data_IF_562138069505
#
_entry.id   IF_562138069505
#
_cell.length_a   1.000
_cell.length_b   1.000
_cell.length_c   1.000
_cell.angle_alpha   90.00
_cell.angle_beta   90.00
_cell.angle_gamma   90.00
#
_symmetry.space_group_name_H-M   'P 1'
#
loop_
_entity.id
_entity.type
_entity.pdbx_description
1 polymer ?
#
# COMPACT_ATOMS: atom_id res chain seq x y z
N UNK A 1 -10.06 20.51 -23.06
CA UNK A 1 -11.21 19.60 -23.33
C UNK A 1 -11.03 18.93 -24.39
N UNK A 2 -9.87 17.99 -24.40
CA UNK A 2 -9.73 16.79 -25.54
C UNK A 2 -10.92 15.84 -26.09
N UNK A 3 -11.56 16.08 -27.26
CA UNK A 3 -12.50 15.29 -27.62
C UNK A 3 -11.92 13.87 -28.37
N UNK A 4 -11.52 12.92 -27.33
CA UNK A 4 -10.88 12.03 -28.60
C UNK A 4 -12.26 10.90 -28.95
N UNK A 5 -12.21 11.41 -30.37
CA UNK A 5 -12.83 10.45 -31.47
C UNK A 5 -12.03 9.75 -31.67
N UNK A 6 -12.03 8.01 -31.24
CA UNK A 6 -11.91 6.95 -32.02
C UNK A 6 -12.97 5.79 -32.32
N UNK A 7 -12.79 5.16 -33.56
CA UNK A 7 -13.55 3.68 -33.22
C UNK A 7 -13.03 3.10 -31.71
N UNK A 8 -14.05 2.51 -30.96
CA UNK A 8 -13.52 1.53 -29.77
C UNK A 8 -13.03 2.21 -28.37
N UNK A 9 -13.10 3.64 -28.69
CA UNK A 9 -12.82 3.89 -27.72
C UNK A 9 -13.68 4.16 -26.52
N UNK A 10 -15.26 3.96 -26.76
CA UNK A 10 -16.31 4.02 -25.87
C UNK A 10 -17.11 2.68 -26.35
N UNK A 11 -16.37 1.43 -25.86
CA UNK A 11 -16.84 0.46 -25.24
C UNK A 11 -16.80 0.01 -23.93
N UNK A 12 -18.04 -0.35 -23.64
CA UNK A 12 -18.11 -0.47 -22.10
C UNK A 12 -18.07 -2.05 -22.48
N UNK A 13 -16.90 -2.80 -21.48
CA UNK A 13 -16.82 -4.35 -21.45
C UNK A 13 -17.00 -5.03 -20.53
N UNK A 14 -18.09 -6.11 -20.52
CA UNK A 14 -18.39 -7.15 -19.12
C UNK A 14 -16.50 -7.73 -18.46
N UNK A 15 -16.81 -8.19 -17.91
CA UNK A 15 -15.52 -9.31 -17.19
C UNK A 15 -15.45 -10.30 -18.09
N UNK A 16 -16.13 -10.42 -19.31
CA UNK A 16 -15.79 -11.48 -20.48
C UNK A 16 -15.15 -11.22 -21.70
N UNK A 17 -15.40 -9.67 -21.68
CA UNK A 17 -14.70 -9.39 -23.05
C UNK A 17 -15.99 -8.87 -23.93
N UNK A 18 -17.08 -9.18 -23.69
CA UNK A 18 -18.13 -8.66 -24.30
C UNK A 18 -18.24 -7.03 -24.51
N UNK A 19 -18.39 -6.30 -25.37
CA UNK A 19 -18.84 -5.10 -25.28
C UNK A 19 -20.57 -5.15 -25.03
N UNK A 20 -21.03 -4.15 -24.04
CA UNK A 20 -22.09 -3.55 -23.87
C UNK A 20 -22.61 -2.42 -24.27
N UNK A 21 -21.90 -1.75 -24.47
CA UNK A 21 -22.88 -0.16 -25.35
C UNK A 21 -21.29 -0.04 -26.10
N UNK A 22 -21.97 1.08 -27.32
CA UNK A 22 -20.73 1.71 -28.19
C UNK A 22 -20.89 3.10 -28.05
N UNK A 23 -20.36 4.00 -27.98
CA UNK A 23 -20.46 5.72 -27.90
C UNK A 23 -19.73 6.30 -29.00
N UNK A 24 -20.64 7.07 -30.06
CA UNK A 24 -19.96 8.03 -30.80
C UNK A 24 -19.04 8.97 -30.39
N UNK A 25 -19.00 9.12 -29.25
CA UNK A 25 -18.46 10.08 -28.22
C UNK A 25 -18.28 9.88 -26.65
N UNK A 26 -17.08 9.91 -26.07
CA UNK A 26 -17.25 10.11 -24.53
C UNK A 26 -16.33 11.44 -23.77
N UNK A 27 -16.40 11.69 -22.63
CA UNK A 27 -15.90 12.82 -21.97
C UNK A 27 -14.95 12.63 -21.12
N UNK A 28 -13.63 12.78 -21.53
CA UNK A 28 -12.74 11.99 -20.17
C UNK A 28 -12.76 13.14 -19.49
N UNK A 29 -12.82 12.79 -18.17
CA UNK A 29 -12.71 13.94 -17.44
C UNK A 29 -10.81 13.93 -16.48
N UNK A 30 -11.13 15.35 -16.11
CA UNK A 30 -9.45 14.82 -15.82
C UNK A 30 -9.68 14.36 -14.09
N UNK A 31 -8.38 13.66 -13.73
CA UNK A 31 -8.38 12.89 -12.77
C UNK A 31 -8.06 14.10 -10.96
N UNK A 32 -8.27 15.43 -11.65
CA UNK A 32 -8.10 15.60 -10.53
C UNK A 32 -9.65 16.25 -10.09
N UNK A 33 -9.59 15.81 -8.88
CA UNK A 33 -11.08 16.04 -8.16
C UNK A 33 -11.57 17.89 -7.64
N UNK A 34 -10.39 18.46 -7.78
CA UNK A 34 -10.46 19.76 -7.37
C UNK A 34 -10.93 20.26 -8.89
N UNK A 35 -11.20 20.12 -9.46
CA UNK A 35 -11.85 20.99 -10.77
C UNK A 35 -13.30 21.54 -10.54
N UNK A 36 -13.33 22.77 -10.61
CA UNK A 36 -14.83 23.55 -10.20
C UNK A 36 -15.12 24.11 -11.29
N UNK A 37 -16.31 24.81 -11.08
CA UNK A 37 -16.88 26.11 -11.69
C UNK A 37 -16.03 27.93 -11.04
N UNK A 38 -15.75 28.58 -11.83
CA UNK A 38 -15.25 29.48 -11.69
C UNK A 38 -15.72 30.51 -10.79
N UNK A 39 -17.01 30.46 -10.59
CA UNK A 39 -17.63 31.24 -9.44
C UNK A 39 -17.49 30.76 -8.11
N UNK A 40 -17.07 29.56 -8.27
CA UNK A 40 -16.84 29.04 -6.90
C UNK A 40 -15.06 28.50 -6.84
N UNK A 41 -13.96 28.78 -7.69
CA UNK A 41 -12.94 29.33 -7.78
C UNK A 41 -12.86 30.95 -6.89
N UNK A 42 -13.25 31.63 -7.59
CA UNK A 42 -13.20 33.07 -6.62
C UNK A 42 -13.81 33.50 -5.38
N UNK A 43 -14.97 32.55 -4.97
CA UNK A 43 -15.29 32.60 -3.89
C UNK A 43 -14.42 31.57 -2.96
N UNK A 44 -13.64 30.50 -3.28
CA UNK A 44 -12.53 29.86 -2.73
C UNK A 44 -11.08 30.75 -2.02
N UNK A 45 -11.12 31.49 -3.40
CA UNK A 45 -9.71 32.30 -2.94
C UNK A 45 -10.38 33.52 -2.04
N UNK A 46 -11.54 34.25 -2.43
CA UNK A 46 -11.55 35.09 -1.32
C UNK A 46 -11.92 34.66 0.70
N UNK A 47 -12.39 33.20 0.36
CA UNK A 47 -12.39 32.64 2.06
C UNK A 47 -10.87 32.98 2.28
N UNK A 48 -10.01 32.38 1.46
CA UNK A 48 -7.98 31.86 1.58
C UNK A 48 -7.60 32.98 1.85
N UNK A 49 -7.90 34.23 1.08
CA UNK A 49 -7.27 35.49 1.22
C UNK A 49 -7.41 36.30 2.77
N UNK A 50 -8.59 35.90 3.15
CA UNK A 50 -9.59 36.53 4.67
C UNK A 50 -8.77 35.60 5.85
N UNK A 51 -8.49 34.21 5.36
CA UNK A 51 -7.60 33.00 6.30
C UNK A 51 -6.30 33.62 6.70
N UNK A 52 -5.75 33.74 5.62
CA UNK A 52 -4.10 34.06 5.21
C UNK A 52 -4.04 35.59 6.23
N UNK A 53 -4.88 36.33 5.70
CA UNK A 53 -4.70 37.65 6.59
C UNK A 53 -4.72 37.47 7.93
N UNK A 54 -6.15 36.55 9.02
CA UNK A 54 -5.89 36.39 10.36
C UNK A 54 -4.57 35.49 10.45
N UNK A 55 -4.05 34.81 9.91
CA UNK A 55 -3.11 33.98 10.14
C UNK A 55 -1.53 34.27 10.26
N UNK A 56 -1.31 35.22 9.22
CA UNK A 56 0.15 36.30 9.28
C UNK A 56 -0.32 37.24 10.78
N UNK A 57 -1.46 37.57 10.58
CA UNK A 57 -1.25 38.49 11.99
C UNK A 57 -1.44 37.85 13.01
N UNK A 58 -1.80 36.33 13.34
CA UNK A 58 -1.63 35.47 14.04
C UNK A 58 -0.32 35.19 14.65
N UNK A 59 0.51 34.95 13.47
CA UNK A 59 1.85 34.93 13.67
C UNK A 59 2.79 35.97 13.75
N UNK A 60 2.77 36.83 13.62
CA UNK A 60 3.30 38.08 13.91
C UNK A 60 2.85 38.93 15.45
N UNK A 61 1.50 38.73 15.85
CA UNK A 61 1.35 38.50 17.79
C UNK A 61 2.02 37.62 18.47
N UNK A 62 2.83 36.87 17.77
CA UNK A 62 3.55 35.73 19.14
C UNK A 62 4.47 35.90 18.49
N UNK A 63 5.38 36.45 17.66
CA UNK A 63 6.63 36.69 17.51
C UNK A 63 7.47 36.23 16.48
N UNK A 64 6.21 35.34 15.75
CA UNK A 64 6.84 34.23 14.53
C UNK A 64 7.15 35.04 13.20
N UNK A 65 7.85 36.00 12.98
CA UNK A 65 7.94 36.50 11.95
C UNK A 65 8.37 36.11 10.58
N UNK A 66 9.07 35.04 10.70
CA UNK A 66 9.68 34.36 9.48
C UNK A 66 8.64 33.25 8.81
N UNK A 67 7.63 32.93 9.71
CA UNK A 67 6.20 31.97 9.74
C UNK A 67 5.42 32.84 8.67
N UNK A 68 4.97 33.62 9.51
CA UNK A 68 4.29 34.61 9.29
C UNK A 68 4.94 35.28 7.39
N UNK A 69 6.00 35.96 6.94
CA UNK A 69 6.35 35.42 5.96
C UNK A 69 6.24 34.58 4.87
N UNK A 70 6.42 33.16 5.26
CA UNK A 70 6.80 32.48 4.00
C UNK A 70 5.38 31.59 3.97
N UNK A 71 4.38 32.00 5.26
CA UNK A 71 2.95 31.58 4.86
C UNK A 71 2.20 32.57 4.19
N UNK A 72 2.73 33.63 3.97
CA UNK A 72 1.94 35.00 2.92
C UNK A 72 2.67 35.08 1.70
N UNK A 73 4.11 34.66 1.16
CA UNK A 73 4.73 34.42 -0.27
C UNK A 73 3.95 33.30 -0.53
N UNK A 74 3.67 31.87 0.29
CA UNK A 74 3.72 30.65 -0.24
C UNK A 74 1.93 31.08 -1.17
N UNK A 75 1.47 31.60 0.28
CA UNK A 75 -0.38 31.04 0.03
C UNK A 75 -0.74 32.11 -1.28
N UNK A 76 -0.18 33.16 -1.20
CA UNK A 76 -0.10 34.50 -2.15
C UNK A 76 0.37 34.02 -3.92
N UNK A 77 1.40 32.98 -3.33
CA UNK A 77 1.83 32.83 -4.97
C UNK A 77 0.69 31.41 -5.10
N UNK A 78 0.24 30.46 -4.76
CA UNK A 78 -1.00 29.54 -4.68
C UNK A 78 -2.06 29.92 -5.20
N UNK A 79 -2.55 31.14 -4.81
CA UNK A 79 -3.54 31.51 -5.25
C UNK A 79 -3.33 32.23 -6.43
N UNK A 80 -2.39 33.41 -6.80
CA UNK A 80 -2.01 33.39 -8.32
C UNK A 80 -2.05 32.04 -9.03
N UNK A 81 -1.46 31.04 -8.90
CA UNK A 81 -1.54 30.09 -10.01
C UNK A 81 -2.93 29.33 -9.86
N UNK A 82 -3.98 29.08 -8.76
CA UNK A 82 -5.06 29.00 -8.78
C UNK A 82 -6.13 29.79 -9.80
N UNK A 83 -5.90 31.25 -9.82
CA UNK A 83 -6.37 32.21 -10.81
C UNK A 83 -6.39 32.20 -11.92
N UNK A 84 -4.83 32.06 -12.17
CA UNK A 84 -4.73 31.87 -13.80
C UNK A 84 -4.43 30.72 -14.38
N UNK A 85 -4.13 29.36 -13.89
CA UNK A 85 -4.37 27.85 -14.35
C UNK A 85 -5.18 27.12 -13.73
N UNK A 86 -5.94 27.52 -12.88
CA UNK A 86 -7.20 26.98 -12.17
C UNK A 86 -6.56 25.78 -11.31
N UNK A 87 -5.41 25.80 -10.90
CA UNK A 87 -4.73 24.42 -10.01
C UNK A 87 -2.89 25.34 -9.92
N UNK A 88 -2.89 24.61 -8.07
CA UNK A 88 -1.14 24.60 -8.16
C UNK A 88 -1.06 23.61 -7.23
N UNK A 89 0.20 23.38 -6.94
CA UNK A 89 1.15 22.05 -6.49
C UNK A 89 0.61 22.17 -5.09
N UNK A 90 -0.02 21.43 -4.65
CA UNK A 90 -0.76 20.77 -3.10
C UNK A 90 -2.11 21.44 -2.88
N UNK A 91 -2.93 21.67 -3.97
CA UNK A 91 -4.54 22.37 -4.27
C UNK A 91 -5.34 21.61 -3.26
N UNK A 92 -5.21 20.05 -3.13
CA UNK A 92 -5.74 19.65 -1.49
C UNK A 92 -5.88 20.13 -0.27
N UNK A 93 -4.87 21.02 -0.08
CA UNK A 93 -4.87 21.80 1.11
C UNK A 93 -5.44 23.34 1.40
N UNK A 94 -6.22 23.35 0.12
CA UNK A 94 -6.95 24.53 0.03
C UNK A 94 -8.71 23.37 -0.09
N UNK A 95 -8.57 22.05 0.01
CA UNK A 95 -10.42 21.70 -0.65
C UNK A 95 -11.10 21.86 0.35
N UNK A 96 -11.28 22.59 1.59
CA UNK A 96 -12.37 22.85 2.45
C UNK A 96 -12.99 24.42 1.88
N UNK A 97 -12.34 24.98 1.11
CA UNK A 97 -12.84 26.44 0.52
C UNK A 97 -13.41 25.81 -0.92
N UNK A 98 -13.09 25.05 -1.44
CA UNK A 98 -13.70 24.35 -3.00
C UNK A 98 -15.30 23.75 -2.40
N UNK A 99 -14.80 22.75 -1.17
CA UNK A 99 -16.01 22.07 -1.60
C UNK A 99 -17.13 22.81 -0.29
N UNK A 100 -16.90 24.05 0.33
CA UNK A 100 -17.92 24.82 1.12
C UNK A 100 -17.54 24.05 2.35
N UNK A 101 -16.84 23.44 2.71
CA UNK A 101 -16.76 22.52 4.39
C UNK A 101 -16.87 23.56 5.39
N UNK A 102 -17.14 23.46 6.44
CA UNK A 102 -16.90 23.95 7.69
C UNK A 102 -15.84 23.32 8.44
N UNK A 103 -14.91 24.47 9.05
CA UNK A 103 -13.49 24.48 9.64
C UNK A 103 -13.85 22.66 11.02
N UNK A 104 -12.80 21.97 10.79
CA UNK A 104 -12.57 20.70 11.80
C UNK A 104 -13.53 19.51 10.92
N UNK A 105 -14.38 19.75 9.45
CA UNK A 105 -14.82 18.74 9.32
C UNK A 105 -14.47 17.73 8.27
N UNK A 106 -14.27 16.33 8.07
CA UNK A 106 -13.94 15.48 6.98
C UNK A 106 -14.06 15.54 6.04
N UNK A 107 -13.55 15.24 5.08
CA UNK A 107 -14.05 15.14 3.70
C UNK A 107 -14.47 14.31 3.05
N UNK A 108 -15.20 14.45 2.03
CA UNK A 108 -15.65 13.54 1.20
C UNK A 108 -14.98 12.41 1.01
N UNK A 109 -14.90 11.07 1.03
CA UNK A 109 -14.54 9.90 0.71
C UNK A 109 -15.11 8.81 -0.30
N UNK A 110 -14.42 7.92 -0.65
CA UNK A 110 -15.23 7.27 -1.67
C UNK A 110 -16.60 6.38 -1.33
N UNK A 111 -16.33 6.11 0.22
CA UNK A 111 -17.41 5.64 0.90
C UNK A 111 -18.34 6.35 1.28
N UNK A 112 -18.56 7.68 0.65
CA UNK A 112 -19.23 8.57 0.67
C UNK A 112 -20.45 8.78 -0.48
N UNK A 113 -20.24 7.80 -1.29
CA UNK A 113 -21.12 8.03 -2.69
C UNK A 113 -21.84 6.46 -2.99
N UNK A 114 -21.20 5.35 -1.97
CA UNK A 114 -22.30 4.06 -1.59
C UNK A 114 -23.45 4.52 -1.70
N UNK A 115 -24.68 3.34 -1.93
CA UNK A 115 -25.73 4.05 -0.73
C UNK A 115 -25.95 3.33 0.29
N UNK A 116 -26.62 3.64 0.98
CA UNK A 116 -26.70 3.31 2.39
C UNK A 116 -26.89 2.00 2.99
N UNK A 117 -26.76 0.68 2.45
CA UNK A 117 -26.76 -0.32 2.73
C UNK A 117 -25.96 -0.76 2.06
N UNK A 118 -24.68 -0.32 1.57
CA UNK A 118 -23.65 -1.21 0.70
C UNK A 118 -22.65 -1.98 1.96
N UNK A 119 -22.24 -3.15 1.11
CA UNK A 119 -21.27 -4.41 1.76
C UNK A 119 -20.26 -3.84 1.68
N UNK A 120 -19.36 -3.87 2.82
CA UNK A 120 -17.83 -3.76 2.64
C UNK A 120 -16.87 -5.52 2.72
N UNK A 121 -16.66 -5.40 1.68
CA UNK A 121 -15.69 -7.07 1.98
C UNK A 121 -14.22 -6.36 2.24
N UNK A 122 -13.60 -6.77 2.87
CA UNK A 122 -12.32 -6.08 3.89
C UNK A 122 -11.06 -7.46 3.30
N UNK A 123 -10.16 -7.21 2.17
CA UNK A 123 -9.81 -8.18 2.05
C UNK A 123 -8.21 -8.00 2.85
N UNK A 124 -7.40 -8.85 3.17
CA UNK A 124 -6.40 -9.05 3.82
C UNK A 124 -6.99 -8.19 4.88
N UNK A 125 -7.52 -8.50 5.89
CA UNK A 125 -8.14 -7.52 6.52
C UNK A 125 -7.28 -7.28 8.41
N UNK A 126 -6.26 -7.95 8.38
CA UNK A 126 -5.73 -8.44 9.42
C UNK A 126 -4.06 -7.27 9.49
N UNK A 127 -4.20 -7.12 7.84
CA UNK A 127 -3.10 -6.17 7.80
C UNK A 127 -4.32 -4.78 7.08
N UNK A 128 -5.11 -4.61 6.61
CA UNK A 128 -6.08 -3.26 5.62
C UNK A 128 -6.73 -2.45 7.04
N UNK A 129 -7.01 -3.19 8.39
CA UNK A 129 -7.60 -2.66 9.42
C UNK A 129 -6.70 -1.74 10.15
N UNK A 130 -5.42 -2.16 10.43
CA UNK A 130 -4.05 -1.76 11.42
C UNK A 130 -3.66 -0.53 10.54
N UNK A 131 -3.74 -0.55 8.86
CA UNK A 131 -3.63 0.72 7.83
C UNK A 131 -4.27 1.68 8.12
N UNK A 132 -5.60 1.41 7.76
CA UNK A 132 -7.05 2.49 8.07
C UNK A 132 -6.81 2.92 9.55
N UNK A 133 -6.60 2.07 10.35
CA UNK A 133 -6.39 3.13 11.78
C UNK A 133 -4.82 4.03 11.72
N UNK A 134 -3.76 3.62 11.29
CA UNK A 134 -2.50 4.88 11.40
C UNK A 134 -2.86 5.71 10.30
N UNK A 135 -3.32 5.77 9.46
CA UNK A 135 -3.53 6.84 8.56
C UNK A 135 -3.93 8.53 8.92
N UNK A 136 -4.88 8.32 9.93
CA UNK A 136 -5.34 9.60 10.72
C UNK A 136 -4.06 10.21 11.30
N UNK A 137 -3.20 9.37 12.34
CA UNK A 137 -2.12 10.05 13.47
C UNK A 137 -1.17 10.35 12.41
N UNK A 138 -0.43 9.83 11.44
CA UNK A 138 0.88 10.05 10.88
C UNK A 138 0.31 11.66 10.03
N UNK A 139 -0.99 11.38 9.26
CA UNK A 139 -1.17 12.40 8.52
C UNK A 139 -1.67 13.95 9.72
N UNK A 140 -1.82 14.03 10.52
CA UNK A 140 -2.50 14.78 11.39
C UNK A 140 -1.27 15.07 12.11
N UNK A 141 -0.50 14.70 12.80
CA UNK A 141 0.98 14.89 13.29
C UNK A 141 2.27 15.81 11.62
N UNK A 142 1.98 15.51 10.63
CA UNK A 142 2.89 16.01 9.73
C UNK A 142 1.86 17.29 9.72
N UNK A 143 0.78 17.05 9.40
CA UNK A 143 0.05 18.78 9.23
C UNK A 143 0.39 19.94 9.93
N UNK A 144 0.08 18.93 11.34
CA UNK A 144 0.23 20.17 12.10
C UNK A 144 1.39 21.10 12.19
N UNK A 145 2.91 20.35 12.25
CA UNK A 145 3.81 20.41 11.90
C UNK A 145 3.76 21.86 10.63
N UNK A 146 3.34 21.40 9.68
CA UNK A 146 3.13 22.33 8.11
C UNK A 146 2.52 23.65 8.99
N UNK A 147 1.72 23.49 9.37
CA UNK A 147 0.93 25.04 9.38
C UNK A 147 1.25 25.65 10.99
N UNK A 148 2.09 25.03 11.81
CA UNK A 148 2.68 25.65 12.88
C UNK A 148 3.87 26.53 12.92
N UNK A 149 4.64 25.86 11.71
CA UNK A 149 6.23 26.35 10.85
C UNK A 149 5.95 27.18 9.94
N UNK A 150 4.17 27.65 9.67
CA UNK A 150 3.65 28.49 8.60
C UNK A 150 4.15 28.24 6.95
N UNK A 151 4.20 27.02 6.87
CA UNK A 151 3.99 26.12 5.55
C UNK A 151 2.83 25.88 4.85
N UNK A 152 2.00 26.10 5.61
CA UNK A 152 0.33 25.70 5.43
C UNK A 152 -0.38 26.71 5.97
N UNK A 153 -1.89 26.99 5.75
CA UNK A 153 -2.73 27.34 6.08
C UNK A 153 -3.54 26.29 7.32
N UNK A 154 -4.05 26.68 8.00
CA UNK A 154 -4.87 25.52 9.16
C UNK A 154 -5.68 25.05 8.46
N UNK A 155 -6.90 25.28 7.75
CA UNK A 155 -7.01 24.87 6.58
C UNK A 155 -6.45 23.04 6.40
N UNK A 156 -5.56 23.15 5.55
CA UNK A 156 -4.43 22.00 5.58
C UNK A 156 -4.98 20.57 6.48
N UNK A 157 -4.96 21.06 7.76
CA UNK A 157 -5.74 20.02 8.35
C UNK A 157 -6.85 19.46 8.53
N UNK A 158 -8.06 20.00 7.68
CA UNK A 158 -9.00 19.32 7.49
C UNK A 158 -9.31 18.52 6.24
N UNK A 159 -8.25 18.55 5.27
CA UNK A 159 -7.62 17.80 4.49
C UNK A 159 -7.03 16.29 4.80
N UNK A 160 -8.05 15.47 5.46
CA UNK A 160 -7.12 14.40 6.16
C UNK A 160 -8.07 12.65 5.59
N UNK A 161 -7.53 11.55 6.28
CA UNK A 161 -8.19 10.75 5.85
C UNK A 161 -8.96 10.69 7.31
N UNK A 162 -9.95 9.47 6.95
CA UNK A 162 -11.22 9.49 7.81
C UNK A 162 -10.22 8.69 9.48
N UNK A 163 -10.95 9.47 10.45
CA UNK A 163 -10.54 8.64 11.70
C UNK A 163 -11.10 7.39 11.64
N UNK A 164 -10.78 6.09 12.28
CA UNK A 164 -10.91 5.14 12.26
C UNK A 164 -12.61 4.84 13.02
N UNK A 165 -12.90 5.51 14.07
CA UNK A 165 -14.44 5.66 14.51
C UNK A 165 -15.61 6.37 13.31
N UNK A 166 -14.70 7.32 12.43
CA UNK A 166 -15.43 7.39 10.91
C UNK A 166 -15.67 6.71 10.32
N UNK A 167 -15.08 5.85 9.96
CA UNK A 167 -14.79 4.32 9.03
C UNK A 167 -16.08 3.77 9.39
N UNK A 168 -15.79 3.23 10.77
CA UNK A 168 -16.38 2.28 11.29
C UNK A 168 -18.27 3.03 11.18
N UNK A 169 -18.04 3.70 11.11
CA UNK A 169 -19.81 4.54 11.37
C UNK A 169 -19.91 4.29 9.90
N UNK A 170 -19.24 4.29 8.92
CA UNK A 170 -19.65 4.24 7.47
C UNK A 170 -19.54 3.04 7.14
N UNK A 171 -19.06 2.05 7.51
CA UNK A 171 -19.03 0.86 6.82
C UNK A 171 -19.60 -0.07 7.68
N UNK A 172 -21.34 0.01 7.54
CA UNK A 172 -21.74 -0.34 8.74
C UNK A 172 -21.66 -2.44 8.80
N UNK A 173 -21.95 -2.83 7.04
CA UNK A 173 -22.00 -4.33 7.21
C UNK A 173 -20.34 -4.82 6.44
N UNK A 174 -20.09 -5.42 7.07
CA UNK A 174 -18.55 -5.70 6.76
C UNK A 174 -18.22 -7.03 7.41
N UNK A 175 -17.32 -7.96 6.20
CA UNK A 175 -17.14 -9.36 5.65
C UNK A 175 -15.33 -9.17 5.91
N UNK A 176 -14.91 -9.34 7.00
CA UNK A 176 -13.52 -9.45 7.07
C UNK A 176 -13.23 -10.89 5.96
N UNK A 177 -12.29 -10.66 5.41
CA UNK A 177 -11.65 -11.66 4.62
C UNK A 177 -9.61 -12.05 5.00
N UNK A 178 -9.48 -12.93 5.50
CA UNK A 178 -8.04 -12.86 6.02
C UNK A 178 -7.52 -14.85 6.15
N UNK A 179 -6.33 -14.82 5.74
CA UNK A 179 -5.97 -16.41 6.27
C UNK A 179 -5.31 -16.49 7.32
N UNK A 180 -5.26 -15.26 8.09
CA UNK A 180 -4.63 -15.15 9.63
C UNK A 180 -5.50 -14.18 10.55
N UNK A 181 -6.84 -13.87 10.85
CA UNK A 181 -7.29 -13.07 11.47
C UNK A 181 -6.63 -12.37 12.25
N UNK A 182 -6.84 -11.08 12.60
CA UNK A 182 -6.51 -10.69 14.14
C UNK A 182 -7.63 -10.31 15.23
N UNK A 183 -7.32 -10.03 15.99
CA UNK A 183 -8.20 -10.00 17.92
C UNK A 183 -9.33 -9.05 17.28
N UNK A 184 -8.87 -8.11 16.12
CA UNK A 184 -10.11 -7.56 16.14
C UNK A 184 -11.00 -7.53 15.18
N UNK A 185 -10.89 -8.72 14.25
CA UNK A 185 -11.98 -9.29 13.38
C UNK A 185 -12.70 -10.02 14.23
N UNK A 186 -11.96 -11.23 15.20
CA UNK A 186 -12.66 -11.60 16.02
C UNK A 186 -13.62 -11.24 17.06
N UNK A 187 -13.07 -10.50 17.52
CA UNK A 187 -14.01 -9.66 18.60
C UNK A 187 -15.36 -8.87 17.77
N UNK A 188 -15.15 -8.35 16.37
CA UNK A 188 -16.03 -7.45 15.79
C UNK A 188 -17.38 -8.27 15.17
N UNK A 189 -16.69 -9.98 14.65
CA UNK A 189 -17.47 -10.39 14.26
C UNK A 189 -18.19 -11.49 15.91
N UNK A 190 -17.70 -11.67 16.56
CA UNK A 190 -18.13 -12.24 17.80
C UNK A 190 -17.84 -13.65 17.85
N UNK A 191 -16.86 -13.94 16.95
CA UNK A 191 -16.25 -15.25 17.17
C UNK A 191 -17.13 -16.37 16.03
N UNK A 192 -18.24 -15.37 14.91
CA UNK A 192 -18.21 -15.75 14.37
C UNK A 192 -17.65 -16.05 12.73
N UNK A 193 -16.83 -17.03 12.56
CA UNK A 193 -16.06 -17.21 11.83
C UNK A 193 -16.12 -18.46 10.39
N UNK A 194 -16.36 -18.03 9.31
CA UNK A 194 -16.13 -19.11 8.13
C UNK A 194 -15.18 -19.86 7.55
N UNK A 195 -15.14 -21.03 7.79
CA UNK A 195 -13.49 -21.18 7.43
C UNK A 195 -13.63 -21.87 5.94
N UNK A 196 -12.46 -21.66 4.82
CA UNK A 196 -12.38 -22.14 3.89
C UNK A 196 -11.16 -22.97 4.12
N UNK A 197 -10.98 -24.52 4.92
CA UNK A 197 -10.38 -24.65 4.23
C UNK A 197 -9.72 -25.95 3.84
N UNK A 198 -10.62 -26.41 2.52
CA UNK A 198 -10.51 -27.25 1.33
C UNK A 198 -9.71 -26.53 0.46
N UNK A 199 -8.37 -26.93 0.27
CA UNK A 199 -7.69 -26.44 -1.17
C UNK A 199 -7.94 -27.22 -2.30
N UNK A 200 -8.92 -26.81 -3.14
CA UNK A 200 -9.09 -27.83 -4.05
C UNK A 200 -7.90 -28.44 -5.29
N UNK A 201 -6.68 -27.74 -4.99
CA UNK A 201 -5.65 -28.16 -6.19
C UNK A 201 -5.38 -29.71 -5.82
N UNK A 202 -5.53 -30.12 -4.40
CA UNK A 202 -4.57 -31.21 -4.09
C UNK A 202 -3.28 -31.54 -3.52
N UNK A 203 -2.48 -30.06 -3.80
CA UNK A 203 -1.08 -30.20 -3.05
C UNK A 203 -1.18 -29.91 -1.39
N UNK A 204 -0.31 -30.45 -1.32
CA UNK A 204 0.09 -30.18 0.26
C UNK A 204 0.86 -29.40 0.64
N UNK A 205 0.51 -28.85 2.02
CA UNK A 205 1.70 -27.76 2.43
C UNK A 205 2.97 -27.85 2.39
N UNK A 206 3.92 -26.84 2.17
CA UNK A 206 5.46 -27.33 1.67
C UNK A 206 6.03 -27.79 3.22
N UNK A 207 7.06 -28.37 2.82
CA UNK A 207 7.82 -29.35 4.09
C UNK A 207 8.50 -27.76 4.76
N UNK A 208 8.49 -27.59 5.91
CA UNK A 208 9.18 -26.58 6.72
C UNK A 208 10.40 -27.26 6.97
N UNK A 209 11.38 -26.89 7.51
CA UNK A 209 12.77 -26.96 7.75
C UNK A 209 13.38 -26.03 8.29
N UNK A 210 13.78 -26.26 9.61
CA UNK A 210 14.63 -25.33 10.48
C UNK A 210 16.27 -25.63 10.05
N UNK A 211 17.05 -24.46 9.77
CA UNK A 211 18.54 -24.97 9.70
C UNK A 211 19.20 -23.62 10.61
N UNK A 212 20.40 -24.06 11.29
CA UNK A 212 21.70 -22.72 11.41
C UNK A 212 21.91 -21.64 11.07
N UNK A 213 21.49 -20.67 11.58
CA UNK A 213 22.17 -19.72 10.82
C UNK A 213 23.68 -19.13 10.47
N UNK A 214 24.61 -19.75 10.93
CA UNK A 214 25.69 -20.28 10.68
C UNK A 214 25.89 -20.54 9.13
N UNK A 215 26.54 -19.78 8.29
CA UNK A 215 26.85 -20.52 7.69
C UNK A 215 25.81 -20.74 6.14
N UNK A 216 24.76 -20.22 6.81
CA UNK A 216 23.11 -20.04 6.21
C UNK A 216 23.35 -19.65 4.53
N UNK A 217 23.92 -18.66 4.27
CA UNK A 217 24.30 -18.30 2.21
C UNK A 217 24.96 -19.49 1.81
N UNK A 218 25.90 -19.76 2.54
CA UNK A 218 26.07 -20.93 1.99
C UNK A 218 25.37 -22.22 1.53
N UNK A 219 24.96 -22.46 2.61
CA UNK A 219 23.72 -23.44 2.77
C UNK A 219 22.75 -23.05 1.22
N UNK A 220 22.03 -21.90 1.57
CA UNK A 220 20.92 -21.67 0.57
C UNK A 220 21.82 -21.34 -0.68
N UNK A 221 23.37 -21.24 -1.42
CA UNK A 221 23.63 -21.25 -2.50
C UNK A 221 23.90 -22.61 -3.12
N UNK A 222 23.40 -23.91 -2.03
CA UNK A 222 23.40 -25.13 -2.69
C UNK A 222 22.27 -25.47 -2.93
N UNK A 223 21.05 -24.88 -2.13
CA UNK A 223 19.68 -25.27 -2.17
C UNK A 223 19.43 -24.07 -3.99
N UNK A 224 20.10 -23.14 -3.72
CA UNK A 224 19.60 -22.46 -5.46
C UNK A 224 19.98 -23.10 -6.33
N UNK A 225 20.93 -23.77 -6.52
CA UNK A 225 21.94 -24.34 -7.63
C UNK A 225 20.84 -25.65 -8.08
N UNK A 226 20.56 -26.50 -7.06
CA UNK A 226 19.61 -27.52 -6.81
C UNK A 226 18.41 -27.46 -7.45
N UNK A 227 17.94 -25.87 -7.08
CA UNK A 227 16.52 -25.60 -7.57
C UNK A 227 16.67 -24.72 -9.52
N UNK A 228 18.13 -24.22 -9.64
CA UNK A 228 18.46 -23.54 -11.10
C UNK A 228 18.33 -25.09 -12.02
N UNK A 229 19.03 -26.51 -11.27
CA UNK A 229 18.76 -27.47 -12.12
C UNK A 229 17.37 -27.77 -12.76
N UNK A 230 16.72 -27.97 -11.78
CA UNK A 230 15.46 -28.66 -12.03
C UNK A 230 14.26 -26.86 -12.67
N UNK A 231 15.13 -26.32 -13.44
CA UNK A 231 14.26 -25.14 -13.98
C UNK A 231 12.77 -24.46 -12.63
N UNK A 232 13.32 -24.51 -11.56
CA UNK A 232 12.46 -24.09 -10.74
C UNK A 232 13.01 -22.56 -10.21
N UNK A 233 12.00 -22.13 -9.39
CA UNK A 233 12.37 -20.51 -9.08
C UNK A 233 12.03 -20.58 -7.37
N UNK A 234 13.58 -19.59 -6.80
CA UNK A 234 13.57 -19.29 -5.29
C UNK A 234 13.00 -17.85 -4.93
N UNK A 235 12.23 -17.73 -4.23
CA UNK A 235 12.51 -16.83 -2.64
C UNK A 235 12.94 -16.68 -1.94
N UNK A 236 14.34 -15.36 -1.69
CA UNK A 236 14.36 -15.00 -0.08
C UNK A 236 13.78 -13.95 0.09
N UNK A 237 13.67 -14.15 1.85
CA UNK A 237 13.35 -12.97 2.52
C UNK A 237 14.38 -12.76 3.67
N UNK A 238 14.76 -11.64 2.87
CA UNK A 238 15.63 -10.51 4.31
C UNK A 238 15.24 -9.86 5.38
N UNK A 239 15.57 -9.27 6.52
CA UNK A 239 15.21 -8.53 7.25
C UNK A 239 15.62 -6.74 7.11
N UNK A 240 16.45 -6.68 5.50
CA UNK A 240 17.02 -5.04 5.36
C UNK A 240 16.93 -5.07 4.25
N UNK A 241 16.26 -3.49 3.91
CA UNK A 241 16.77 -3.40 1.97
C UNK A 241 18.49 -3.95 2.12
N UNK A 242 18.95 -2.86 2.50
CA UNK A 242 20.36 -3.30 2.81
C UNK A 242 20.99 -4.97 2.28
N UNK A 243 20.44 -5.79 3.12
CA UNK A 243 20.72 -6.79 3.13
C UNK A 243 20.42 -7.46 1.93
N UNK A 244 18.87 -7.56 1.19
CA UNK A 244 18.74 -7.98 -0.51
C UNK A 244 19.57 -7.12 -1.34
N UNK A 245 19.80 -6.14 -0.99
CA UNK A 245 20.90 -5.44 -2.09
C UNK A 245 22.35 -6.14 -2.20
N UNK A 246 22.92 -6.22 -1.03
CA UNK A 246 23.99 -6.69 -0.49
C UNK A 246 23.95 -8.51 -1.52
N UNK A 247 22.92 -9.12 -0.89
CA UNK A 247 22.68 -10.29 -1.27
C UNK A 247 22.52 -10.90 -2.67
N UNK A 248 21.84 -9.88 -3.12
CA UNK A 248 21.61 -10.08 -4.67
C UNK A 248 22.66 -9.39 -5.36
N UNK A 249 23.84 -8.69 -5.29
CA UNK A 249 25.12 -8.21 -5.69
C UNK A 249 26.29 -9.66 -5.40
N UNK A 250 26.10 -10.02 -4.34
CA UNK A 250 26.91 -11.61 -4.27
C UNK A 250 25.82 -12.86 -5.24
N UNK A 251 24.97 -12.80 -5.45
CA UNK A 251 24.40 -14.17 -6.47
C UNK A 251 25.03 -13.56 -7.35
N UNK A 252 24.80 -12.42 -8.00
CA UNK A 252 25.02 -12.14 -9.53
C UNK A 252 26.89 -12.07 -9.73
N UNK A 253 27.84 -12.50 -8.69
CA UNK A 253 28.76 -12.37 -9.01
C UNK A 253 29.40 -14.17 -8.84
N UNK A 254 28.27 -15.09 -8.72
CA UNK A 254 28.75 -16.25 -8.64
C UNK A 254 27.50 -16.52 -10.21
N UNK A 255 27.07 -15.54 -10.99
CA UNK A 255 26.68 -16.31 -12.54
C UNK A 255 24.78 -16.42 -12.01
N UNK A 256 24.84 -16.76 -10.40
CA UNK A 256 23.31 -16.71 -10.88
C UNK A 256 22.07 -15.29 -11.06
N UNK A 257 21.18 -15.96 -12.02
CA UNK A 257 20.13 -14.78 -12.08
C UNK A 257 19.50 -14.35 -11.22
N UNK A 258 19.65 -13.64 -10.40
CA UNK A 258 18.65 -12.69 -9.40
C UNK A 258 18.33 -11.29 -9.78
N UNK A 259 17.31 -11.14 -9.31
CA UNK A 259 16.74 -9.67 -8.53
C UNK A 259 16.61 -9.17 -7.15
N UNK A 260 15.56 -8.09 -7.19
CA UNK A 260 15.35 -7.57 -5.72
C UNK A 260 14.27 -6.87 -6.00
N UNK A 261 13.35 -7.20 -4.62
CA UNK A 261 12.57 -6.39 -4.74
C UNK A 261 12.25 -5.43 -3.05
N UNK A 262 11.69 -4.22 -3.40
CA UNK A 262 11.99 -3.29 -1.95
C UNK A 262 10.81 -2.16 -1.88
N UNK A 263 10.82 -1.33 -1.07
CA UNK A 263 9.75 -0.44 -1.35
C UNK A 263 9.71 0.75 -2.09
N UNK A 264 10.89 1.16 -2.31
CA UNK A 264 11.55 1.63 -3.45
C UNK A 264 11.39 1.36 -4.80
N UNK A 265 10.99 0.18 -5.02
CA UNK A 265 10.87 -0.40 -6.07
C UNK A 265 9.56 0.62 -7.07
N UNK A 266 9.34 0.77 -7.92
CA UNK A 266 8.46 1.51 -8.96
C UNK A 266 7.39 0.15 -9.25
N UNK A 267 5.97 0.60 -8.64
CA UNK A 267 4.91 -0.26 -9.33
C UNK A 267 4.80 -0.62 -10.52
N UNK A 268 5.29 -0.42 -11.75
CA UNK A 268 5.60 -0.91 -13.13
C UNK A 268 6.68 -1.63 -13.15
N UNK A 269 7.89 -1.77 -12.36
CA UNK A 269 9.18 -2.00 -12.17
C UNK A 269 8.97 -3.37 -11.76
N UNK A 270 8.51 -3.43 -10.10
CA UNK A 270 7.73 -4.84 -9.54
C UNK A 270 7.04 -5.62 -10.62
N UNK A 271 6.15 -5.08 -11.55
CA UNK A 271 5.12 -5.98 -12.37
C UNK A 271 5.89 -6.74 -13.45
N UNK A 272 6.57 -5.97 -13.70
CA UNK A 272 7.97 -6.92 -14.29
C UNK A 272 9.14 -7.49 -14.14
N UNK A 273 9.10 -7.12 -12.71
CA UNK A 273 10.45 -8.21 -11.95
C UNK A 273 9.61 -9.65 -11.91
N UNK A 274 8.63 -9.28 -11.52
CA UNK A 274 7.47 -10.90 -11.36
C UNK A 274 7.02 -11.53 -12.20
N UNK A 275 7.08 -10.87 -13.66
CA UNK A 275 6.45 -11.36 -14.89
C UNK A 275 7.99 -12.06 -15.17
N UNK A 276 9.28 -11.50 -15.47
CA UNK A 276 10.30 -12.22 -15.47
C UNK A 276 10.85 -13.26 -14.76
N UNK A 277 10.50 -13.03 -13.34
CA UNK A 277 10.68 -14.42 -12.52
C UNK A 277 9.78 -15.55 -13.13
N UNK A 278 8.29 -14.95 -13.69
CA UNK A 278 7.63 -16.45 -14.03
C UNK A 278 8.26 -16.99 -15.60
N UNK A 279 8.86 -16.31 -16.37
CA UNK A 279 9.48 -16.68 -17.62
C UNK A 279 10.68 -16.65 -17.36
N UNK A 280 11.37 -17.11 -16.32
CA UNK A 280 12.63 -17.52 -15.92
C UNK A 280 13.77 -16.41 -16.26
N UNK A 281 13.43 -15.70 -16.57
CA UNK A 281 14.77 -14.75 -16.82
C UNK A 281 15.04 -14.40 -15.68
N UNK A 282 14.72 -14.56 -14.35
CA UNK A 282 15.41 -14.67 -12.94
C UNK A 282 15.16 -15.90 -12.64
N UNK A 283 15.87 -16.76 -11.61
CA UNK A 283 15.97 -17.80 -10.73
C UNK A 283 15.49 -17.92 -9.20
N UNK A 284 15.94 -16.92 -9.21
CA UNK A 284 16.10 -16.33 -7.86
C UNK A 284 15.57 -14.64 -7.40
N UNK A 285 14.42 -14.00 -6.72
CA UNK A 285 14.06 -13.24 -6.37
C UNK A 285 14.10 -13.03 -4.91
N UNK A 286 14.89 -11.79 -4.27
CA UNK A 286 14.54 -11.19 -3.06
C UNK A 286 13.83 -9.57 -2.42
N UNK A 287 13.38 -10.49 -1.64
CA UNK A 287 12.79 -9.16 -0.66
C UNK A 287 12.88 -9.04 0.34
N UNK A 288 12.44 -8.11 1.02
CA UNK A 288 11.89 -7.81 2.15
C UNK A 288 10.85 -8.22 3.27
N UNK A 289 9.80 -7.63 2.42
CA UNK A 289 8.70 -7.53 2.81
C UNK A 289 7.34 -7.62 1.68
N UNK A 290 7.93 -7.31 0.71
CA UNK A 290 6.99 -7.41 -0.49
C UNK A 290 6.34 -8.51 -0.86
N UNK A 291 7.06 -10.21 -0.35
CA UNK A 291 6.68 -11.28 -0.88
C UNK A 291 5.38 -12.07 -0.08
N UNK A 292 4.25 -10.81 0.90
CA UNK A 292 3.67 -11.98 1.66
C UNK A 292 2.17 -11.58 0.68
N UNK A 293 2.19 -10.57 0.23
CA UNK A 293 0.44 -10.24 -0.31
C UNK A 293 0.33 -10.28 -1.45
N UNK A 294 -0.56 -10.44 -2.12
CA UNK A 294 -0.87 -10.34 -3.69
C UNK A 294 -0.22 -11.26 -4.60
N UNK A 295 1.21 -12.17 -4.44
CA UNK A 295 1.74 -12.95 -5.18
C UNK A 295 1.36 -14.54 -5.78
N UNK A 296 0.65 -14.84 -6.69
CA UNK A 296 0.52 -16.08 -7.26
C UNK A 296 2.04 -16.45 -8.06
N UNK A 297 2.95 -17.29 -7.45
CA UNK A 297 4.11 -18.09 -8.26
C UNK A 297 4.35 -19.28 -7.74
N UNK A 298 3.36 -20.12 -8.97
CA UNK A 298 3.41 -21.29 -8.82
C UNK A 298 4.66 -21.68 -9.78
N UNK A 299 5.50 -21.28 -9.95
CA UNK A 299 7.15 -21.75 -10.57
C UNK A 299 7.69 -21.97 -9.11
N UNK A 300 7.63 -20.95 -7.86
CA UNK A 300 8.49 -20.93 -6.90
C UNK A 300 8.27 -22.64 -5.76
N UNK A 301 9.29 -23.31 -6.05
CA UNK A 301 9.47 -24.47 -4.76
C UNK A 301 10.38 -24.55 -3.78
N UNK A 302 11.43 -23.00 -3.82
CA UNK A 302 12.20 -23.17 -2.56
C UNK A 302 11.46 -21.33 -1.98
N UNK A 303 11.00 -21.45 -1.20
CA UNK A 303 11.49 -20.32 0.12
C UNK A 303 12.26 -19.89 1.03
N UNK A 304 12.87 -19.48 1.04
CA UNK A 304 14.10 -19.49 2.01
C UNK A 304 14.16 -18.09 3.05
N UNK A 305 14.08 -18.00 4.33
CA UNK A 305 13.67 -16.84 5.01
C UNK A 305 14.75 -17.16 5.77
N UNK A 306 15.81 -15.68 5.91
CA UNK A 306 16.78 -15.69 6.61
C UNK A 306 16.23 -15.22 7.86
N UNK A 307 17.35 -15.10 8.54
CA UNK A 307 17.42 -14.73 10.24
C UNK A 307 16.25 -14.84 10.73
N UNK A 308 15.46 -16.08 10.44
CA UNK A 308 14.21 -16.56 11.20
C UNK A 308 13.43 -16.16 12.34
N UNK A 309 14.51 -15.84 13.37
CA UNK A 309 14.62 -15.87 14.23
C UNK A 309 15.24 -14.44 15.05
N UNK A 310 14.56 -13.59 14.66
CA UNK A 310 14.85 -12.00 14.94
C UNK A 310 13.58 -11.19 14.55
N UNK A 311 13.27 -11.84 15.79
CA UNK A 311 11.57 -11.37 16.23
C UNK A 311 11.47 -10.14 15.80
N UNK A 312 9.89 -9.89 15.23
CA UNK A 312 9.70 -8.68 14.82
C UNK A 312 8.82 -8.66 14.04
N UNK A 313 8.23 -7.20 13.53
CA UNK A 313 7.08 -7.13 12.42
C UNK A 313 7.23 -8.42 11.25
N UNK A 314 8.31 -8.46 10.78
CA UNK A 314 8.65 -9.00 9.75
C UNK A 314 8.66 -10.66 10.00
N UNK A 315 8.75 -11.22 10.70
CA UNK A 315 9.21 -12.04 11.67
C UNK A 315 7.84 -12.63 12.33
N UNK A 316 7.08 -12.00 12.96
CA UNK A 316 5.31 -12.35 13.18
C UNK A 316 4.80 -13.99 12.48
N UNK A 317 4.03 -14.50 13.92
CA UNK A 317 3.67 -15.74 13.19
C UNK A 317 3.01 -15.17 12.05
N UNK A 318 2.05 -14.67 11.64
CA UNK A 318 1.08 -14.17 10.69
C UNK A 318 1.96 -13.96 9.47
N UNK A 319 3.26 -13.25 9.27
CA UNK A 319 4.28 -12.96 8.83
C UNK A 319 4.89 -14.48 7.91
N UNK A 320 5.38 -14.80 9.11
CA UNK A 320 6.28 -16.21 8.67
C UNK A 320 4.96 -17.54 7.46
N UNK A 321 3.57 -17.26 8.35
CA UNK A 321 2.59 -18.26 7.69
C UNK A 321 2.38 -18.04 6.29
N UNK A 322 1.95 -16.57 5.89
CA UNK A 322 2.29 -16.10 4.78
C UNK A 322 2.97 -15.81 3.59
N UNK A 323 4.34 -16.19 4.18
CA UNK A 323 5.99 -16.54 3.16
C UNK A 323 6.08 -17.49 3.06
N UNK A 324 5.59 -18.26 3.94
CA UNK A 324 5.81 -20.06 3.65
C UNK A 324 4.42 -20.14 2.53
N UNK A 325 3.37 -19.71 2.81
CA UNK A 325 2.27 -20.04 1.70
C UNK A 325 2.59 -19.54 0.60
N UNK A 326 3.70 -18.64 0.09
CA UNK A 326 4.63 -19.05 -1.43
C UNK A 326 4.94 -20.33 -2.15
N UNK A 327 4.83 -21.30 -1.13
CA UNK A 327 5.98 -22.30 -1.77
C UNK A 327 4.19 -23.21 -1.98
N UNK A 328 3.40 -23.14 -1.31
CA UNK A 328 2.22 -24.05 -1.26
C UNK A 328 1.45 -24.31 -2.39
N UNK A 329 1.96 -23.24 -3.79
CA UNK A 329 1.40 -23.62 -4.97
C UNK A 329 2.48 -24.79 -5.94
N UNK A 330 3.65 -24.83 -5.41
CA UNK A 330 4.42 -25.77 -6.26
C UNK A 330 4.15 -27.17 -5.47
N UNK A 331 4.45 -28.63 -6.48
CA UNK A 331 4.40 -29.90 -6.12
C UNK A 331 5.91 -30.11 -5.27
N UNK A 332 6.59 -29.41 -5.72
CA UNK A 332 7.58 -29.64 -4.85
C UNK A 332 8.32 -28.41 -3.97
N UNK A 333 7.08 -27.68 -3.38
CA UNK A 333 7.17 -26.85 -2.14
C UNK A 333 8.05 -27.29 -1.14
N UNK A 334 8.81 -26.11 -0.63
CA UNK A 334 9.83 -26.31 0.34
C UNK A 334 10.00 -25.10 0.74
N UNK A 335 10.28 -24.79 2.46
CA UNK A 335 10.32 -23.85 3.16
C UNK A 335 11.86 -24.02 4.27
N UNK A 336 12.92 -23.19 4.01
CA UNK A 336 13.91 -23.14 4.70
C UNK A 336 13.92 -21.89 5.87
N UNK A 337 13.57 -21.85 6.86
CA UNK A 337 13.80 -21.14 7.86
C UNK A 337 15.16 -20.79 8.90
N UNK A 338 16.01 -20.10 8.43
CA UNK A 338 17.48 -20.03 8.78
C UNK A 338 17.51 -19.23 10.52
N UNK A 339 17.71 -20.14 11.24
CA UNK A 339 17.24 -19.44 12.49
C UNK A 339 18.37 -20.45 13.32
N UNK A 340 19.16 -19.88 14.41
CA UNK A 340 20.12 -19.93 15.94
C UNK A 340 18.84 -20.70 17.08
N UNK A 341 17.74 -20.38 17.17
CA UNK A 341 16.96 -20.56 17.94
C UNK A 341 15.07 -20.63 17.77
N UNK A 342 14.73 -21.49 17.90
CA UNK A 342 13.35 -21.50 17.86
C UNK A 342 12.56 -20.38 18.34
N UNK A 343 11.22 -20.15 18.38
CA UNK A 343 10.65 -19.10 18.73
C UNK A 343 9.21 -18.78 18.26
N UNK A 344 8.70 -18.78 19.31
CA UNK A 344 7.25 -18.83 19.56
C UNK A 344 6.51 -18.45 18.25
N UNK A 345 6.90 -17.92 17.41
CA UNK A 345 5.95 -17.22 16.13
C UNK A 345 6.29 -18.37 14.73
N UNK A 346 7.62 -18.91 15.29
CA UNK A 346 7.91 -20.12 14.34
C UNK A 346 7.55 -21.46 14.75
N UNK A 347 7.26 -21.47 15.84
CA UNK A 347 6.66 -22.81 16.12
C UNK A 347 5.24 -22.76 15.94
N UNK A 348 4.09 -21.63 16.25
CA UNK A 348 2.90 -21.76 15.15
C UNK A 348 2.76 -21.53 14.11
N UNK A 349 3.77 -20.94 13.08
CA UNK A 349 3.85 -20.53 12.19
C UNK A 349 4.15 -22.52 10.74
N UNK A 350 4.31 -23.51 11.98
CA UNK A 350 5.22 -24.79 11.70
C UNK A 350 4.11 -25.60 12.07
N UNK A 351 3.21 -25.03 12.94
CA UNK A 351 2.21 -26.11 13.39
C UNK A 351 1.18 -25.97 12.80
N UNK A 352 0.78 -24.74 12.07
CA UNK A 352 -0.43 -24.16 10.99
C UNK A 352 -0.21 -25.37 9.58
#
# INVERSE_FOLDING_TARGET
RDRLRSRGLGDVYKRQGYSISTFDSYNIFPANIFVTTKERIDRAIGEIEIDLGKQVEFFKSIGKNLEAKRLYERVTYDVEMIREVGHCSGIENYSRYFDGRNAGTRPFCLLDYFPNDFLTIIDESHVTIPQIRAMFGGDSSRKMNLVEYGFRLPAAIDNRPLKFDEFESLAKQVIYVSATPADYELEKSEGVVVEQVIRPTGLLDPVIEVRPSLNQIDDLLEEIQLRIERDERVLVTTLTKRMAEELNAYLLKLDIRCNYIHSDVDTLDRIQILADLRAGVYDVLIGVNLLREGLDLPEVSLVAILDADKEGFLRSHRSLTQTVGRAARNLNGRVIMYADKRTDSMDKAISE
#
